data_IF_394983744814
#
_entry.id   IF_394983744814
#
_cell.length_a   1.000
_cell.length_b   1.000
_cell.length_c   1.000
_cell.angle_alpha   90.00
_cell.angle_beta   90.00
_cell.angle_gamma   90.00
#
_symmetry.space_group_name_H-M   'P 1'
#
loop_
_entity.id
_entity.type
_entity.pdbx_description
1 polymer ?
#
# COMPACT_ATOMS: atom_id res chain seq x y z
N UNK A 1 -22.92 -11.99 -32.88
CA UNK A 1 -22.05 -12.83 -32.00
C UNK A 1 -20.98 -11.94 -31.42
N UNK A 2 -19.86 -11.60 -33.11
CA UNK A 2 -18.88 -11.18 -33.19
C UNK A 2 -18.33 -9.90 -32.48
N UNK A 3 -19.46 -8.88 -32.32
CA UNK A 3 -18.88 -7.94 -31.78
C UNK A 3 -19.40 -7.66 -30.20
N UNK A 4 -20.07 -8.35 -29.57
CA UNK A 4 -20.58 -8.95 -28.19
C UNK A 4 -19.34 -8.87 -27.41
N UNK A 5 -18.47 -10.07 -27.98
CA UNK A 5 -17.18 -10.28 -27.44
C UNK A 5 -15.99 -9.33 -27.51
N UNK A 6 -16.14 -8.38 -28.22
CA UNK A 6 -14.98 -7.17 -28.37
C UNK A 6 -15.33 -6.09 -27.09
N UNK A 7 -16.71 -6.03 -26.61
CA UNK A 7 -17.34 -4.95 -25.63
C UNK A 7 -16.89 -5.46 -24.17
N UNK A 8 -17.16 -6.72 -24.28
CA UNK A 8 -16.18 -7.73 -22.81
C UNK A 8 -15.30 -7.56 -22.57
N UNK A 9 -14.55 -7.40 -23.74
CA UNK A 9 -12.77 -7.26 -23.46
C UNK A 9 -12.22 -5.74 -23.14
N UNK A 10 -13.07 -4.93 -23.59
CA UNK A 10 -12.71 -3.64 -23.35
C UNK A 10 -12.85 -3.34 -21.88
N UNK A 11 -13.97 -3.90 -21.35
CA UNK A 11 -14.37 -3.66 -19.38
C UNK A 11 -13.78 -4.50 -18.66
N UNK A 12 -12.75 -5.53 -18.98
CA UNK A 12 -12.02 -5.93 -18.07
C UNK A 12 -10.23 -5.21 -18.14
N UNK A 13 -10.39 -4.02 -18.85
CA UNK A 13 -9.09 -3.37 -18.72
C UNK A 13 -8.79 -2.31 -17.51
N UNK A 14 -9.88 -1.83 -17.23
CA UNK A 14 -9.88 -0.88 -16.13
C UNK A 14 -9.99 -1.01 -15.25
N UNK A 15 -9.39 -2.21 -14.35
CA UNK A 15 -9.16 -2.30 -12.62
C UNK A 15 -7.15 -2.69 -12.20
N UNK A 16 -6.69 -2.08 -12.89
CA UNK A 16 -5.00 -2.70 -12.39
C UNK A 16 -4.62 -1.18 -11.60
N UNK A 17 -4.77 -0.92 -10.44
CA UNK A 17 -4.10 -0.15 -9.66
C UNK A 17 -3.08 -0.98 -9.48
N UNK A 18 -1.60 -0.84 -9.86
CA UNK A 18 -0.63 -1.57 -9.82
C UNK A 18 -0.04 -1.11 -7.78
N UNK A 19 -0.83 -1.59 -6.87
CA UNK A 19 -0.08 -1.55 -5.51
C UNK A 19 1.16 -2.27 -6.13
N UNK A 20 2.08 -1.83 -5.50
CA UNK A 20 3.44 -2.92 -5.34
C UNK A 20 3.89 -3.10 -3.75
N UNK A 21 4.06 -4.54 -3.82
CA UNK A 21 4.55 -5.04 -2.66
C UNK A 21 6.04 -5.91 -2.45
N UNK A 22 6.59 -4.77 -1.14
CA UNK A 22 8.14 -5.30 -1.28
C UNK A 22 8.84 -5.87 0.13
N UNK A 23 8.54 -6.94 -0.12
CA UNK A 23 9.11 -7.78 1.25
C UNK A 23 10.97 -8.15 1.29
N UNK A 24 11.94 -7.81 2.11
CA UNK A 24 13.42 -7.99 2.26
C UNK A 24 13.05 -8.88 3.54
N UNK A 25 14.23 -9.51 3.54
CA UNK A 25 14.34 -10.71 4.41
C UNK A 25 15.37 -11.43 4.48
N UNK A 26 16.47 -11.65 5.76
CA UNK A 26 17.45 -12.45 5.49
C UNK A 26 17.10 -14.10 5.09
N UNK A 27 17.69 -14.17 4.42
CA UNK A 27 17.78 -15.76 3.84
C UNK A 27 18.19 -16.50 4.32
N UNK A 28 19.50 -16.10 4.97
CA UNK A 28 20.56 -16.93 5.76
C UNK A 28 20.46 -17.21 7.60
N UNK A 29 19.13 -16.92 8.07
CA UNK A 29 18.62 -16.56 9.17
C UNK A 29 17.51 -17.56 9.10
N UNK A 30 17.28 -18.40 9.71
CA UNK A 30 16.46 -19.50 10.05
C UNK A 30 15.78 -18.70 10.99
N UNK A 31 13.89 -18.61 10.78
CA UNK A 31 12.53 -17.74 11.67
C UNK A 31 12.40 -18.64 12.84
N UNK A 32 12.88 -19.94 12.78
CA UNK A 32 12.13 -21.31 13.50
C UNK A 32 12.10 -20.77 15.27
N UNK A 33 12.90 -20.33 15.54
CA UNK A 33 13.64 -19.68 16.78
C UNK A 33 12.58 -18.88 17.54
N UNK A 34 11.72 -17.87 16.53
CA UNK A 34 10.86 -16.88 17.02
C UNK A 34 9.61 -17.20 17.16
N UNK A 35 9.19 -17.43 18.34
CA UNK A 35 7.96 -17.49 18.69
C UNK A 35 7.25 -16.42 19.37
N UNK A 36 7.37 -15.46 19.89
CA UNK A 36 6.75 -14.36 20.17
C UNK A 36 6.96 -13.47 19.39
N UNK A 37 5.99 -12.49 19.75
CA UNK A 37 6.08 -10.85 19.18
C UNK A 37 5.50 -10.00 20.13
N UNK A 38 5.88 -9.00 20.24
CA UNK A 38 5.55 -7.47 20.74
C UNK A 38 5.35 -6.83 19.66
N UNK A 39 4.21 -6.07 19.78
CA UNK A 39 3.88 -4.36 18.52
C UNK A 39 4.19 -3.14 19.44
N UNK A 40 4.97 -2.16 18.68
CA UNK A 40 5.67 -1.22 19.34
C UNK A 40 4.62 -0.36 18.21
N UNK A 41 3.73 0.87 19.15
CA UNK A 41 2.88 2.29 17.83
C UNK A 41 4.14 2.48 17.01
N UNK A 42 3.85 2.19 15.59
CA UNK A 42 4.37 3.03 14.77
C UNK A 42 4.64 4.86 14.44
N UNK A 43 5.23 4.97 13.57
CA UNK A 43 4.36 6.59 12.82
C UNK A 43 3.75 6.28 11.84
N UNK A 44 2.79 7.65 12.26
CA UNK A 44 2.00 8.03 10.61
C UNK A 44 2.64 9.47 10.39
N UNK A 45 3.11 9.26 9.51
CA UNK A 45 3.60 10.65 8.65
C UNK A 45 2.19 11.53 7.51
N UNK A 46 1.54 10.96 7.73
CA UNK A 46 0.51 11.74 6.94
C UNK A 46 0.02 13.04 7.41
N UNK A 47 0.54 14.33 6.36
CA UNK A 47 -0.18 15.50 6.87
C UNK A 47 -0.97 15.80 7.54
N UNK A 48 -1.26 17.01 8.64
CA UNK A 48 -2.73 16.98 9.26
C UNK A 48 -3.87 17.27 8.61
N UNK A 49 -3.30 17.54 7.03
CA UNK A 49 -4.73 18.80 6.15
C UNK A 49 -5.48 17.64 5.28
N UNK A 50 -4.53 16.44 5.34
CA UNK A 50 -4.78 14.99 4.48
C UNK A 50 -5.47 13.72 5.08
N UNK A 51 -5.16 13.80 6.21
CA UNK A 51 -6.23 13.15 7.21
C UNK A 51 -7.27 12.88 7.36
N UNK A 52 -7.79 11.81 6.91
CA UNK A 52 -9.46 10.91 6.44
C UNK A 52 -9.90 10.74 7.98
N UNK A 53 -8.89 10.53 8.28
CA UNK A 53 -8.95 9.27 9.81
C UNK A 53 -8.48 9.58 10.94
N UNK A 54 -8.69 9.67 12.05
CA UNK A 54 -7.68 9.62 13.34
C UNK A 54 -6.76 8.76 13.20
N UNK A 55 -5.34 8.95 13.87
CA UNK A 55 -4.05 8.31 13.87
C UNK A 55 -4.57 7.03 14.76
N UNK A 56 -5.19 7.32 16.32
CA UNK A 56 -5.76 6.19 17.21
C UNK A 56 -6.25 5.23 16.11
N UNK A 57 -7.42 5.59 15.45
CA UNK A 57 -7.59 4.65 14.95
C UNK A 57 -6.70 3.23 13.69
N UNK A 58 -6.06 4.64 12.95
CA UNK A 58 -5.21 3.89 12.07
C UNK A 58 -4.03 2.91 12.62
N UNK A 59 -3.57 3.55 13.94
CA UNK A 59 -2.60 2.58 14.94
C UNK A 59 -3.53 1.19 14.98
N UNK A 60 -4.85 1.44 15.52
CA UNK A 60 -5.88 0.47 15.76
C UNK A 60 -5.79 -0.88 14.98
N UNK A 61 -6.01 -0.23 13.58
CA UNK A 61 -5.93 -0.97 12.49
C UNK A 61 -4.74 -1.77 12.11
N UNK A 62 -3.80 -1.01 12.03
CA UNK A 62 -2.44 -1.65 11.96
C UNK A 62 -2.11 -2.99 12.91
N UNK A 63 -2.12 -2.59 13.97
CA UNK A 63 -2.05 -3.34 14.99
C UNK A 63 -2.64 -4.38 14.98
N UNK A 64 -3.97 -4.68 14.69
CA UNK A 64 -4.72 -5.51 14.34
C UNK A 64 -4.47 -6.65 13.16
N UNK A 65 -4.19 -5.86 11.85
CA UNK A 65 -3.82 -6.86 10.97
C UNK A 65 -2.48 -7.40 11.32
N UNK A 66 -1.46 -6.44 12.12
CA UNK A 66 -0.55 -7.33 11.89
C UNK A 66 -0.44 -8.45 12.82
N UNK A 67 -0.92 -8.09 14.12
CA UNK A 67 -1.14 -9.39 14.69
C UNK A 67 -1.95 -10.35 14.62
N UNK A 68 -3.12 -10.30 13.94
CA UNK A 68 -3.35 -11.39 13.43
C UNK A 68 -2.96 -12.29 11.80
N UNK A 69 -2.28 -11.48 11.38
CA UNK A 69 -1.30 -12.38 10.73
C UNK A 69 0.03 -13.12 11.16
N UNK A 70 0.29 -12.71 12.24
CA UNK A 70 1.99 -13.12 12.89
C UNK A 70 1.15 -14.02 13.89
N UNK A 71 -0.08 -14.31 14.95
CA UNK A 71 -0.76 -14.98 15.09
C UNK A 71 -1.57 -16.22 14.59
N UNK A 72 -1.93 -15.81 13.11
CA UNK A 72 -2.18 -17.43 12.31
C UNK A 72 -1.01 -17.60 11.59
N UNK A 73 0.34 -17.09 11.93
CA UNK A 73 1.42 -18.15 12.00
C UNK A 73 2.05 -18.46 12.59
N UNK A 74 1.29 -18.65 13.78
CA UNK A 74 1.77 -19.49 15.17
C UNK A 74 2.92 -19.15 16.33
N UNK A 75 2.66 -17.29 15.92
CA UNK A 75 3.19 -16.35 17.06
C UNK A 75 2.58 -16.23 18.20
N UNK A 76 3.22 -15.61 19.22
CA UNK A 76 2.27 -15.47 20.11
C UNK A 76 2.45 -13.81 20.46
N UNK A 77 1.76 -13.06 21.16
CA UNK A 77 2.12 -11.53 21.52
C UNK A 77 2.08 -11.82 22.72
N UNK A 78 3.76 -11.14 22.92
CA UNK A 78 3.55 -10.60 24.34
C UNK A 78 3.66 -9.25 24.66
N UNK A 79 3.58 -8.66 25.94
CA UNK A 79 3.74 -7.00 26.14
C UNK A 79 5.27 -6.65 27.08
N UNK A 80 6.11 -7.69 26.71
CA UNK A 80 7.24 -7.44 27.14
C UNK A 80 8.91 -8.14 26.49
N UNK A 81 9.26 -9.09 27.10
CA UNK A 81 10.13 -9.47 26.47
C UNK A 81 10.36 -10.90 25.53
N UNK A 82 9.85 -9.95 24.03
CA UNK A 82 9.30 -11.13 22.61
C UNK A 82 10.81 -11.24 22.27
N UNK A 83 10.65 -12.39 21.30
CA UNK A 83 12.17 -12.87 20.30
C UNK A 83 12.04 -11.59 19.31
N UNK A 84 10.73 -10.92 18.80
CA UNK A 84 10.97 -9.68 17.75
C UNK A 84 9.94 -9.06 18.19
N UNK A 85 10.49 -7.29 18.46
CA UNK A 85 9.80 -6.25 18.07
C UNK A 85 9.30 -5.78 16.64
N UNK A 86 7.47 -5.66 16.51
CA UNK A 86 7.54 -5.32 15.01
C UNK A 86 7.29 -3.80 15.24
N UNK A 87 7.64 -3.24 14.27
CA UNK A 87 6.84 -1.19 14.39
C UNK A 87 6.63 -1.30 12.64
N UNK A 88 5.78 -0.14 12.56
CA UNK A 88 5.48 0.24 11.58
C UNK A 88 5.33 1.20 10.88
N UNK A 89 5.34 2.11 9.61
CA UNK A 89 5.22 3.47 9.57
C UNK A 89 3.96 3.31 8.39
N UNK A 90 3.08 4.08 8.78
CA UNK A 90 1.64 4.39 7.64
C UNK A 90 1.98 5.99 7.10
N UNK A 91 2.26 5.78 5.69
CA UNK A 91 2.05 7.96 5.10
C UNK A 91 1.35 7.72 3.96
N UNK A 92 0.28 8.75 3.95
CA UNK A 92 -0.53 8.74 2.60
C UNK A 92 0.15 10.58 2.52
N UNK A 93 0.71 10.48 0.89
CA UNK A 93 0.93 12.14 0.01
C UNK A 93 0.42 12.40 -1.20
N UNK A 94 -0.80 13.05 -1.30
CA UNK A 94 -1.12 13.95 -2.59
C UNK A 94 -0.18 13.82 -2.98
N UNK A 95 -0.09 13.63 -4.24
CA UNK A 95 1.08 13.77 -5.73
C UNK A 95 0.67 14.36 -6.95
N UNK A 96 1.13 15.10 -7.22
CA UNK A 96 0.26 16.04 -8.48
C UNK A 96 1.52 15.35 -9.91
N UNK A 97 0.83 14.79 -10.99
CA UNK A 97 1.63 14.37 -11.85
C UNK A 97 1.32 14.93 -13.25
N UNK A 98 2.49 15.71 -13.92
CA UNK A 98 2.07 15.83 -15.83
C UNK A 98 2.60 15.19 -16.50
N UNK A 99 2.19 14.46 -17.43
CA UNK A 99 2.58 13.84 -18.56
C UNK A 99 2.18 14.59 -19.41
N UNK A 100 3.36 14.34 -20.73
CA UNK A 100 2.23 14.47 -22.17
C UNK A 100 1.94 13.25 -22.49
N UNK A 101 0.72 13.67 -23.24
CA UNK A 101 0.43 12.31 -23.98
C UNK A 101 0.75 12.13 -24.90
N UNK A 102 1.61 11.51 -25.96
CA UNK A 102 1.94 11.08 -27.33
C UNK A 102 1.02 10.70 -28.30
N UNK A 103 1.16 10.79 -28.93
CA UNK A 103 0.16 11.26 -30.52
C UNK A 103 -0.55 10.45 -30.56
N UNK A 104 -0.86 8.71 -29.91
CA UNK A 104 -1.33 7.88 -30.15
C UNK A 104 -2.33 8.02 -28.61
N UNK A 105 -2.06 9.20 -27.52
CA UNK A 105 -3.17 9.15 -26.63
C UNK A 105 -4.29 9.75 -26.79
N UNK A 106 -4.87 10.59 -27.70
CA UNK A 106 -5.39 11.71 -27.96
C UNK A 106 -7.19 11.23 -28.60
N UNK A 107 -7.56 11.78 -27.75
CA UNK A 107 -9.39 12.33 -28.49
C UNK A 107 -8.92 13.29 -29.58
N UNK A 108 -9.92 12.62 -30.61
CA UNK A 108 -9.32 13.90 -31.86
C UNK A 108 -10.02 15.48 -31.59
N UNK A 109 -8.87 16.53 -31.87
CA UNK A 109 -9.55 17.48 -31.66
C UNK A 109 -8.24 18.35 -30.78
N UNK A 110 -8.10 17.72 -30.06
CA UNK A 110 -6.91 17.72 -29.07
C UNK A 110 -5.58 18.32 -29.26
N UNK A 111 -4.57 19.07 -29.16
CA UNK A 111 -3.49 19.93 -29.63
C UNK A 111 -2.05 19.17 -29.16
N UNK A 112 -1.21 18.53 -30.18
CA UNK A 112 0.00 18.08 -29.94
C UNK A 112 0.61 17.82 -28.44
N UNK A 113 0.51 19.03 -27.69
CA UNK A 113 1.44 19.72 -26.54
C UNK A 113 0.24 19.85 -25.64
N UNK A 114 -0.84 19.33 -25.19
CA UNK A 114 -1.74 19.10 -23.55
C UNK A 114 -0.75 18.11 -22.83
N UNK A 115 -0.57 18.96 -22.35
CA UNK A 115 0.36 18.21 -20.61
C UNK A 115 -1.10 18.10 -19.92
N UNK A 116 -1.26 16.77 -19.51
CA UNK A 116 -2.36 16.06 -18.79
C UNK A 116 -1.93 16.11 -17.21
N UNK A 117 -2.42 16.68 -16.54
CA UNK A 117 -2.25 17.66 -15.33
C UNK A 117 -3.50 16.00 -14.39
N UNK A 118 -3.04 15.33 -13.16
CA UNK A 118 -3.66 14.49 -12.53
C UNK A 118 -2.89 14.70 -11.04
N UNK A 119 -4.20 14.46 -10.20
CA UNK A 119 -3.29 14.18 -9.23
C UNK A 119 -3.96 12.84 -8.57
N UNK A 120 -3.00 12.00 -7.71
CA UNK A 120 -3.48 10.66 -7.17
C UNK A 120 -2.99 10.63 -5.92
N UNK A 121 -3.53 10.08 -4.68
CA UNK A 121 -3.15 9.65 -3.62
C UNK A 121 -1.80 8.47 -3.54
N UNK A 122 -0.73 8.70 -2.81
CA UNK A 122 0.13 7.87 -2.77
C UNK A 122 0.41 7.27 -1.27
N UNK A 123 -0.26 5.86 -1.24
CA UNK A 123 0.12 5.55 0.23
C UNK A 123 1.33 4.51 0.36
N UNK A 124 1.96 4.59 1.76
CA UNK A 124 2.94 3.55 1.74
C UNK A 124 2.47 3.32 2.97
N UNK A 125 2.87 1.50 3.56
CA UNK A 125 2.75 1.03 4.73
C UNK A 125 4.19 0.15 4.55
N UNK A 126 4.68 0.51 5.77
CA UNK A 126 5.99 0.13 5.88
C UNK A 126 6.10 -1.04 7.28
N UNK A 127 6.44 -2.42 7.12
CA UNK A 127 6.23 -3.24 8.70
C UNK A 127 7.61 -3.69 8.72
N UNK A 128 8.80 -3.58 9.93
CA UNK A 128 9.56 -3.39 10.12
C UNK A 128 10.01 -4.86 11.30
N UNK A 129 10.51 -5.97 11.61
CA UNK A 129 10.23 -6.87 12.28
C UNK A 129 11.99 -7.60 12.55
#
# INVERSE_FOLDING_TARGET
MKLLLAFVFCLSGCALFAQSFKVEYDKNRSLNYIKTYQIIPGEITTPKDQKKTGDATVHQWAQESIATQLEFYGLQRVDTLADVVVTYVFGMLSRTNFEMLGPLGQTPGRGIEEKYTYEYQQSTFVIDL
#
